data_IF_572951001341
#
_entry.id   IF_572951001341
#
_cell.length_a   1.000
_cell.length_b   1.000
_cell.length_c   1.000
_cell.angle_alpha   90.00
_cell.angle_beta   90.00
_cell.angle_gamma   90.00
#
_symmetry.space_group_name_H-M   'P 1'
#
loop_
_entity.id
_entity.type
_entity.pdbx_description
1 polymer ?
#
# COMPACT_ATOMS: atom_id res chain seq x y z
N UNK A 1 -35.70 47.74 0.91
CA UNK A 1 -36.79 46.65 0.61
C UNK A 1 -37.36 46.24 -0.41
N UNK A 2 -36.64 44.95 -0.93
CA UNK A 2 -37.19 44.00 -2.24
C UNK A 2 -37.08 42.99 -2.10
N UNK A 3 -38.02 42.19 -1.49
CA UNK A 3 -38.12 40.79 -0.68
C UNK A 3 -37.96 39.74 -1.74
N UNK A 4 -36.85 38.81 -2.05
CA UNK A 4 -36.66 37.47 -3.25
C UNK A 4 -37.65 36.30 -2.37
N UNK A 5 -38.28 35.69 -3.29
CA UNK A 5 -39.06 34.40 -2.97
C UNK A 5 -38.23 33.12 -2.80
N UNK A 6 -38.08 32.35 -1.94
CA UNK A 6 -37.82 30.97 -1.34
C UNK A 6 -38.01 30.26 -2.03
N UNK A 7 -37.64 29.11 -3.18
CA UNK A 7 -38.10 27.84 -3.62
C UNK A 7 -37.77 27.07 -2.74
N UNK A 8 -39.05 26.22 -1.99
CA UNK A 8 -38.92 24.82 -1.49
C UNK A 8 -39.23 23.87 -2.28
N UNK A 9 -37.80 23.17 -2.54
CA UNK A 9 -37.56 21.62 -3.05
C UNK A 9 -38.24 20.50 -2.22
N UNK A 10 -39.22 19.54 -3.16
CA UNK A 10 -39.55 18.75 -2.30
C UNK A 10 -38.50 17.58 -1.63
N UNK A 11 -38.97 16.83 -0.63
CA UNK A 11 -38.23 15.82 -0.02
C UNK A 11 -38.76 15.11 -1.11
N UNK A 12 -37.88 13.66 -1.59
CA UNK A 12 -37.59 12.48 -1.93
C UNK A 12 -37.71 11.41 -0.39
N UNK A 13 -38.43 10.84 -0.35
CA UNK A 13 -38.56 9.48 0.47
C UNK A 13 -38.34 8.45 -0.56
N UNK A 14 -37.48 7.77 0.24
CA UNK A 14 -37.36 5.76 -0.97
C UNK A 14 -37.60 4.87 0.10
N UNK A 15 -38.26 4.19 0.74
CA UNK A 15 -38.60 3.18 1.47
C UNK A 15 -38.02 1.78 0.97
N UNK A 16 -37.26 1.34 2.11
CA UNK A 16 -36.75 0.13 2.16
C UNK A 16 -37.70 -1.07 1.52
N UNK A 17 -37.15 -2.28 0.39
CA UNK A 17 -37.64 -3.31 0.44
C UNK A 17 -36.54 -4.46 1.09
N UNK A 18 -36.49 -5.27 1.98
CA UNK A 18 -36.18 -6.19 2.44
C UNK A 18 -36.93 -7.63 1.52
N UNK A 19 -35.82 -8.75 0.79
CA UNK A 19 -35.86 -9.56 -0.03
C UNK A 19 -35.41 -10.48 1.09
N UNK A 20 -35.99 -11.73 2.23
CA UNK A 20 -36.10 -12.67 1.92
C UNK A 20 -36.27 -14.16 1.22
N UNK A 21 -35.54 -14.91 0.74
CA UNK A 21 -36.02 -16.30 0.25
C UNK A 21 -34.76 -17.48 0.58
N UNK A 22 -35.88 -18.14 1.19
CA UNK A 22 -35.39 -19.55 1.21
C UNK A 22 -34.03 -20.20 1.07
N UNK A 23 -33.40 -21.57 1.65
CA UNK A 23 -32.69 -22.61 1.82
C UNK A 23 -32.83 -23.60 0.64
N UNK A 24 -32.53 -24.13 0.25
CA UNK A 24 -32.23 -25.33 -0.75
C UNK A 24 -31.12 -26.05 -0.83
N UNK A 25 -30.78 -27.00 0.46
CA UNK A 25 -29.98 -28.24 0.62
C UNK A 25 -30.09 -29.55 -0.44
N UNK A 26 -29.40 -29.38 -1.39
CA UNK A 26 -29.23 -30.37 -2.23
C UNK A 26 -27.52 -31.08 -1.50
N UNK A 27 -27.48 -32.30 -1.19
CA UNK A 27 -27.14 -33.41 -1.13
C UNK A 27 -26.81 -33.94 -2.41
N UNK A 28 -25.46 -34.22 -3.11
CA UNK A 28 -25.06 -34.73 -4.16
C UNK A 28 -24.28 -36.01 -3.83
N UNK A 29 -24.77 -37.17 -3.95
CA UNK A 29 -24.65 -38.64 -3.68
C UNK A 29 -23.74 -39.11 -4.93
N UNK A 30 -22.33 -39.16 -4.57
CA UNK A 30 -21.39 -39.60 -5.78
C UNK A 30 -21.30 -41.09 -5.89
N UNK A 31 -21.56 -41.49 -6.81
CA UNK A 31 -21.47 -42.87 -6.88
C UNK A 31 -20.34 -43.14 -7.22
N UNK A 32 -19.36 -44.19 -6.60
CA UNK A 32 -17.99 -44.29 -6.51
C UNK A 32 -17.74 -45.46 -7.79
N UNK A 33 -17.12 -45.73 -8.81
CA UNK A 33 -17.17 -46.41 -9.56
C UNK A 33 -15.22 -47.15 -9.34
N UNK A 34 -15.43 -48.47 -9.43
CA UNK A 34 -14.21 -49.16 -9.08
C UNK A 34 -13.26 -48.88 -10.33
N UNK A 35 -12.31 -48.22 -10.29
CA UNK A 35 -11.04 -48.02 -11.17
C UNK A 35 -10.01 -48.56 -10.61
N UNK A 36 -9.65 -50.08 -11.51
CA UNK A 36 -8.38 -50.37 -11.22
C UNK A 36 -7.12 -49.64 -11.03
N UNK A 37 -6.19 -49.98 -9.94
CA UNK A 37 -4.92 -49.26 -9.73
C UNK A 37 -4.07 -49.88 -10.87
N UNK A 38 -3.43 -49.19 -11.47
CA UNK A 38 -1.90 -49.51 -12.21
C UNK A 38 -0.89 -49.47 -11.70
N UNK A 39 0.42 -50.40 -11.12
CA UNK A 39 1.17 -50.31 -10.41
C UNK A 39 1.82 -48.87 -10.31
N UNK A 40 1.95 -47.96 -9.42
CA UNK A 40 3.09 -46.80 -9.69
C UNK A 40 4.42 -47.17 -9.75
N UNK A 41 5.57 -46.79 -10.88
CA UNK A 41 7.02 -46.90 -10.86
C UNK A 41 7.77 -46.88 -9.60
N UNK A 42 8.87 -47.46 -9.25
CA UNK A 42 9.43 -47.71 -7.76
C UNK A 42 10.11 -46.39 -7.60
N UNK A 43 10.43 -45.45 -6.72
CA UNK A 43 10.92 -44.35 -6.22
C UNK A 43 12.47 -44.59 -6.20
N UNK A 44 13.26 -44.05 -7.39
CA UNK A 44 14.53 -43.83 -7.18
C UNK A 44 15.08 -42.83 -6.13
N UNK A 45 16.03 -43.38 -5.50
CA UNK A 45 16.34 -42.62 -4.31
C UNK A 45 17.29 -41.68 -4.88
N UNK A 46 16.09 -40.17 -3.53
CA UNK A 46 16.83 -38.87 -4.20
C UNK A 46 18.02 -39.02 -3.43
N UNK A 47 18.67 -38.08 -4.02
CA UNK A 47 20.60 -37.56 -3.97
C UNK A 47 20.52 -36.20 -3.04
N UNK A 48 21.35 -36.59 -1.89
CA UNK A 48 21.16 -35.36 -1.05
C UNK A 48 21.23 -33.46 -1.82
N UNK A 49 20.33 -33.04 -1.43
CA UNK A 49 20.63 -31.78 -2.36
C UNK A 49 21.38 -30.97 -1.27
N UNK A 50 22.46 -30.75 -1.70
CA UNK A 50 23.72 -29.79 -1.44
C UNK A 50 23.40 -28.45 -0.74
N UNK A 51 23.32 -28.39 0.94
CA UNK A 51 23.98 -26.88 0.79
C UNK A 51 22.50 -25.63 0.43
N UNK A 52 21.67 -25.23 1.49
CA UNK A 52 20.90 -24.22 1.52
C UNK A 52 21.93 -22.62 1.75
N UNK A 53 22.29 -22.42 0.40
CA UNK A 53 22.93 -20.88 0.80
C UNK A 53 22.02 -20.17 1.25
N UNK A 54 21.78 -19.84 2.18
CA UNK A 54 21.11 -18.67 2.80
C UNK A 54 21.40 -17.22 1.49
N UNK A 55 20.47 -17.38 0.55
CA UNK A 55 19.99 -15.81 -0.46
C UNK A 55 20.30 -15.41 0.40
N UNK A 56 21.29 -14.26 0.95
CA UNK A 56 20.92 -13.18 1.27
C UNK A 56 19.44 -12.30 0.18
N UNK A 57 18.88 -11.58 0.30
CA UNK A 57 17.81 -10.95 -0.94
C UNK A 57 18.84 -9.79 -0.86
N UNK A 58 18.85 -9.20 -1.95
CA UNK A 58 19.14 -7.92 -2.74
C UNK A 58 18.81 -6.95 -1.66
N UNK A 59 19.85 -5.92 -1.15
CA UNK A 59 19.86 -4.94 -0.70
C UNK A 59 18.86 -4.25 -1.92
N UNK A 60 17.40 -2.97 -1.18
CA UNK A 60 16.81 -2.76 -1.33
C UNK A 60 17.19 -1.58 -2.88
N UNK A 61 16.76 -1.22 -3.69
CA UNK A 61 16.93 -0.63 -4.77
C UNK A 61 17.59 0.68 -4.08
N UNK A 62 18.79 1.45 -4.23
CA UNK A 62 18.83 2.79 -4.30
C UNK A 62 17.98 3.78 -4.86
N UNK A 63 17.23 4.31 -4.58
CA UNK A 63 16.06 5.37 -4.66
C UNK A 63 16.97 6.07 -5.79
N UNK A 64 15.91 6.33 -7.38
CA UNK A 64 16.15 7.17 -8.36
C UNK A 64 16.72 9.00 -7.73
N UNK A 65 17.26 9.66 -8.00
CA UNK A 65 17.38 11.07 -7.83
C UNK A 65 17.34 12.01 -9.19
N UNK A 66 17.24 11.35 -10.10
CA UNK A 66 16.62 12.19 -11.27
C UNK A 66 15.37 11.24 -11.91
N UNK A 67 14.37 11.79 -12.92
CA UNK A 67 13.98 11.55 -13.46
C UNK A 67 13.86 10.58 -13.85
N UNK A 68 12.56 9.54 -13.37
CA UNK A 68 12.87 8.06 -14.02
C UNK A 68 13.41 7.55 -15.70
N UNK A 69 13.97 6.88 -15.95
CA UNK A 69 13.98 6.46 -17.38
C UNK A 69 12.38 5.94 -17.86
N UNK A 70 12.75 5.48 -19.20
CA UNK A 70 11.44 4.88 -19.83
C UNK A 70 11.95 3.64 -19.51
N UNK A 71 11.75 2.62 -18.72
CA UNK A 71 12.06 1.48 -18.43
C UNK A 71 11.19 0.49 -17.07
N UNK A 72 11.58 -0.42 -16.99
CA UNK A 72 10.92 -1.48 -16.23
C UNK A 72 11.47 -1.21 -14.48
N UNK A 73 10.84 -0.89 -13.45
CA UNK A 73 11.29 -0.87 -12.33
C UNK A 73 10.44 -1.99 -11.88
N UNK A 74 11.38 -3.12 -10.79
CA UNK A 74 10.79 -4.79 -10.75
C UNK A 74 11.14 -4.77 -8.90
N UNK A 75 9.84 -4.66 -8.30
CA UNK A 75 10.30 -5.19 -6.51
C UNK A 75 9.34 -6.65 -6.49
N UNK A 76 10.48 -7.83 -6.46
CA UNK A 76 10.01 -9.09 -6.11
C UNK A 76 9.97 -9.15 -4.66
N UNK A 77 8.97 -9.61 -4.55
CA UNK A 77 8.36 -9.63 -3.37
C UNK A 77 7.98 -8.71 -2.75
N UNK A 78 7.17 -7.68 -2.74
CA UNK A 78 7.04 -6.12 -2.29
C UNK A 78 5.79 -6.69 -0.90
N UNK A 79 5.35 -7.64 -1.44
CA UNK A 79 3.85 -8.03 -0.39
C UNK A 79 4.18 -9.00 0.33
N UNK A 80 5.75 -9.42 0.82
CA UNK A 80 5.81 -10.87 1.37
C UNK A 80 7.35 -10.69 1.83
N UNK A 81 8.66 -11.02 1.23
CA UNK A 81 9.78 -11.02 1.78
C UNK A 81 10.50 -9.53 1.93
N UNK A 82 10.28 -8.56 1.02
CA UNK A 82 11.14 -7.71 0.46
C UNK A 82 11.30 -7.02 2.49
N UNK A 83 9.80 -6.27 2.85
CA UNK A 83 9.41 -5.25 3.53
C UNK A 83 9.85 -6.14 4.83
N UNK A 84 10.04 -7.48 5.19
CA UNK A 84 10.33 -8.01 6.73
C UNK A 84 11.69 -8.13 6.64
N UNK A 85 12.47 -7.63 5.79
CA UNK A 85 13.82 -6.93 6.26
C UNK A 85 13.95 -5.61 6.47
N UNK A 86 13.20 -4.66 6.30
CA UNK A 86 13.62 -3.36 6.45
C UNK A 86 13.13 -3.20 7.64
N UNK A 87 13.93 -2.05 9.35
CA UNK A 87 13.71 -1.84 10.01
C UNK A 87 13.60 -0.33 9.80
N UNK A 88 13.59 0.25 8.90
CA UNK A 88 13.53 1.77 8.77
C UNK A 88 11.94 2.09 8.87
N UNK A 89 11.81 3.58 9.95
CA UNK A 89 10.41 3.87 9.58
C UNK A 89 10.21 3.90 8.41
N UNK A 90 10.98 4.67 7.59
CA UNK A 90 10.13 5.59 6.13
C UNK A 90 11.97 5.22 5.27
N UNK A 91 11.36 4.63 3.57
CA UNK A 91 12.26 4.57 3.39
C UNK A 91 11.69 4.70 1.70
N UNK A 92 12.19 5.47 1.13
CA UNK A 92 11.51 5.73 -0.65
C UNK A 92 12.32 4.44 -1.59
N UNK A 93 11.66 3.97 -2.45
CA UNK A 93 12.09 2.83 -2.88
C UNK A 93 12.18 3.48 -3.97
N UNK A 94 10.93 4.29 -4.78
CA UNK A 94 11.14 5.08 -6.09
C UNK A 94 10.40 6.18 -6.37
N UNK A 95 10.94 7.18 -6.99
CA UNK A 95 10.06 8.23 -7.75
C UNK A 95 10.00 8.57 -9.13
N UNK A 96 8.74 8.61 -9.05
CA UNK A 96 7.82 8.94 -10.76
C UNK A 96 7.68 10.40 -10.85
N UNK A 97 7.42 10.51 -12.01
CA UNK A 97 6.30 11.89 -12.50
C UNK A 97 5.65 12.22 -11.64
N UNK A 98 4.29 10.89 -11.65
CA UNK A 98 3.03 11.02 -11.00
C UNK A 98 2.78 10.67 -9.82
N UNK A 99 3.69 9.91 -9.47
CA UNK A 99 3.72 9.05 -7.96
C UNK A 99 5.24 8.56 -7.33
N UNK A 100 5.33 8.11 -6.06
CA UNK A 100 5.93 7.75 -5.50
C UNK A 100 5.62 6.31 -4.09
N UNK A 101 6.71 5.52 -4.89
CA UNK A 101 6.77 4.32 -3.55
C UNK A 101 7.59 4.18 -2.00
N UNK A 102 6.64 4.33 -1.35
CA UNK A 102 7.59 4.27 -0.02
C UNK A 102 7.42 2.89 0.53
N UNK A 103 8.33 2.62 1.01
CA UNK A 103 8.46 1.32 2.30
C UNK A 103 8.36 2.02 3.52
N UNK A 104 7.44 1.79 4.85
CA UNK A 104 7.35 1.98 6.13
C UNK A 104 7.53 0.77 7.08
N UNK A 105 7.71 1.02 7.99
CA UNK A 105 8.19 -0.38 9.48
C UNK A 105 7.36 0.50 10.34
N UNK A 106 6.45 0.22 11.23
CA UNK A 106 5.71 1.19 12.50
C UNK A 106 5.90 -0.06 13.54
N UNK A 107 7.05 0.20 14.57
CA UNK A 107 7.27 -0.39 15.72
C UNK A 107 5.96 -0.76 16.51
N UNK A 108 6.11 -1.62 17.74
CA UNK A 108 4.92 -2.07 18.04
C UNK A 108 4.94 -1.12 19.09
N UNK A 109 3.54 -0.35 19.06
CA UNK A 109 2.90 0.46 20.62
C UNK A 109 3.26 2.00 19.42
N UNK A 110 3.73 2.46 18.07
CA UNK A 110 4.26 3.38 17.43
C UNK A 110 2.82 3.67 16.17
N UNK A 111 3.43 4.78 15.86
CA UNK A 111 2.28 4.98 14.59
C UNK A 111 3.16 6.23 13.67
N UNK A 112 2.72 6.50 12.82
CA UNK A 112 3.38 7.17 11.04
C UNK A 112 2.90 8.28 11.84
N UNK A 113 1.89 8.77 12.79
CA UNK A 113 2.17 10.65 12.85
C UNK A 113 0.76 11.00 12.19
N UNK A 114 0.00 11.71 12.98
CA UNK A 114 -1.53 12.63 12.38
C UNK A 114 -1.31 12.99 11.23
N UNK A 115 -1.38 13.47 9.76
CA UNK A 115 -1.07 14.39 9.24
C UNK A 115 -2.29 14.65 8.22
N UNK A 116 -2.22 15.72 7.16
CA UNK A 116 -3.08 16.15 6.28
C UNK A 116 -2.19 16.39 5.16
N UNK A 117 -1.64 16.01 3.79
CA UNK A 117 -1.00 15.97 2.83
C UNK A 117 -2.40 16.58 1.54
N UNK A 118 -1.53 17.51 1.09
CA UNK A 118 -2.24 17.64 -0.47
C UNK A 118 -2.42 16.75 -1.48
N UNK A 119 -1.71 15.44 -1.59
CA UNK A 119 -1.39 14.21 -2.84
C UNK A 119 -3.00 13.24 -2.38
N UNK A 120 -2.97 12.25 -2.95
CA UNK A 120 -3.81 10.69 -2.81
C UNK A 120 -2.46 10.17 -2.16
N UNK A 121 -3.14 9.57 -1.12
CA UNK A 121 -1.97 8.29 -0.66
C UNK A 121 -3.12 6.47 -0.39
N UNK A 122 -2.15 5.69 -0.91
CA UNK A 122 -2.65 4.33 -1.20
C UNK A 122 -1.72 3.82 0.16
N UNK A 123 -2.02 3.29 1.03
CA UNK A 123 -1.43 2.25 1.89
C UNK A 123 -1.52 0.63 1.74
N UNK A 124 -0.69 -0.14 1.62
CA UNK A 124 -0.79 -1.50 1.76
C UNK A 124 -0.55 -2.07 2.66
N UNK A 125 -0.40 -2.92 3.28
CA UNK A 125 -0.44 -3.81 4.53
C UNK A 125 0.10 -4.96 4.02
N UNK A 126 1.52 -5.13 4.34
CA UNK A 126 2.27 -6.38 4.54
C UNK A 126 2.22 -7.23 5.63
N UNK A 127 2.44 -6.81 6.93
CA UNK A 127 2.16 -7.31 7.91
C UNK A 127 1.97 -6.84 9.03
N UNK A 128 1.78 -7.43 10.24
CA UNK A 128 1.28 -6.80 11.65
C UNK A 128 -0.45 -6.48 11.49
N UNK A 129 -0.83 -5.98 12.40
CA UNK A 129 -2.48 -5.08 12.68
C UNK A 129 -2.42 -4.00 13.67
N UNK A 130 -3.24 -3.24 12.83
CA UNK A 130 -3.02 -1.58 13.24
C UNK A 130 -4.46 -1.38 13.53
N UNK A 131 -4.83 0.21 13.71
CA UNK A 131 -5.83 1.24 13.55
C UNK A 131 -5.49 1.77 12.66
N UNK A 132 -6.67 1.95 11.32
CA UNK A 132 -6.75 3.17 10.44
C UNK A 132 -7.89 4.21 10.89
N UNK A 133 -7.39 5.49 11.08
CA UNK A 133 -8.02 6.23 11.17
C UNK A 133 -8.17 7.53 10.04
N UNK A 134 -9.35 7.47 9.49
CA UNK A 134 -9.08 8.67 8.10
C UNK A 134 -10.42 9.29 7.99
N UNK A 135 -10.61 10.28 8.24
CA UNK A 135 -11.63 11.07 7.78
C UNK A 135 -12.41 11.20 9.08
N UNK A 136 -12.21 10.58 9.93
CA UNK A 136 -13.33 10.65 11.18
C UNK A 136 -13.57 8.98 11.73
N UNK A 137 -13.44 7.96 10.42
CA UNK A 137 -13.54 6.98 10.61
C UNK A 137 -12.80 5.85 10.74
N UNK A 138 -12.99 5.16 12.14
CA UNK A 138 -12.04 4.11 12.18
C UNK A 138 -12.24 2.75 11.68
N UNK A 139 -11.22 1.71 11.19
CA UNK A 139 -10.83 0.49 11.06
C UNK A 139 -10.10 -0.17 11.72
N UNK A 140 -9.92 -1.09 11.96
CA UNK A 140 -8.86 -2.61 12.25
C UNK A 140 -8.02 -2.66 10.77
N UNK A 141 -7.00 -3.02 10.88
CA UNK A 141 -6.22 -3.41 9.71
C UNK A 141 -5.28 -4.27 9.73
N UNK A 142 -5.12 -5.25 8.85
CA UNK A 142 -3.41 -6.34 9.10
C UNK A 142 -3.33 -6.79 7.38
N UNK A 143 -2.45 -7.72 7.78
CA UNK A 143 -2.10 -8.11 6.13
C UNK A 143 -2.90 -8.18 5.46
N UNK A 144 -2.76 -7.90 3.94
CA UNK A 144 -3.44 -7.83 2.71
C UNK A 144 -4.58 -6.94 2.87
N UNK A 145 -4.75 -5.98 4.19
CA UNK A 145 -5.69 -5.19 3.66
C UNK A 145 -4.97 -3.93 2.77
N UNK A 146 -5.95 -2.78 2.33
CA UNK A 146 -5.28 -1.65 1.45
C UNK A 146 -6.41 -0.73 2.36
N UNK A 147 -6.00 0.46 2.55
CA UNK A 147 -6.74 1.91 2.76
C UNK A 147 -6.11 3.25 1.64
N UNK A 148 -7.10 3.81 1.39
CA UNK A 148 -7.00 4.38 0.42
C UNK A 148 -7.08 6.30 1.20
N UNK A 149 -6.39 7.09 1.60
CA UNK A 149 -6.50 7.94 1.58
C UNK A 149 -6.71 9.54 0.61
N UNK A 150 -7.69 10.00 0.63
CA UNK A 150 -7.78 11.11 -0.45
C UNK A 150 -7.55 11.88 -0.22
N UNK A 151 -6.44 13.26 -1.41
CA UNK A 151 -6.27 14.24 -0.82
C UNK A 151 -6.94 15.04 0.39
N UNK A 152 -6.25 16.36 1.36
CA UNK A 152 -6.56 16.85 2.08
C UNK A 152 -7.54 16.07 3.27
N UNK A 153 -7.59 14.58 3.13
CA UNK A 153 -7.90 13.98 4.27
C UNK A 153 -7.37 13.44 5.66
N UNK A 154 -7.53 14.33 6.66
CA UNK A 154 -6.84 13.85 8.15
C UNK A 154 -6.80 11.92 8.28
N UNK A 155 -5.51 11.76 8.15
CA UNK A 155 -5.29 10.70 9.11
C UNK A 155 -4.49 10.43 9.79
N UNK A 156 -4.45 8.83 10.19
CA UNK A 156 -3.18 8.20 11.27
C UNK A 156 -3.70 6.61 11.50
N UNK A 157 -2.01 6.18 11.16
CA UNK A 157 -2.23 4.41 11.15
C UNK A 157 -1.42 4.29 12.43
N UNK A 158 -2.11 3.10 13.58
CA UNK A 158 -1.38 3.00 14.82
C UNK A 158 -1.04 1.63 14.39
N UNK A 159 0.14 1.40 15.01
CA UNK A 159 0.36 -0.36 15.19
C UNK A 159 -0.23 -0.86 16.96
N UNK A 160 -1.48 -1.44 16.42
CA UNK A 160 -2.02 -2.47 17.66
C UNK A 160 -1.51 -3.71 18.13
N UNK A 161 -1.05 -4.03 16.70
CA UNK A 161 -0.49 -5.37 17.59
C UNK A 161 0.90 -5.96 17.88
N UNK A 162 1.03 -7.07 18.19
CA UNK A 162 2.52 -7.69 18.74
C UNK A 162 3.53 -7.76 17.66
N UNK A 163 3.46 -7.41 17.02
CA UNK A 163 4.25 -6.98 15.88
C UNK A 163 4.35 -5.92 14.90
N UNK A 164 5.71 -5.69 14.49
CA UNK A 164 5.86 -4.65 13.44
C UNK A 164 4.82 -3.94 12.42
N UNK A 165 3.75 -3.31 12.19
CA UNK A 165 2.96 -3.32 11.27
C UNK A 165 3.89 -2.56 10.06
N UNK A 166 3.76 -3.34 8.85
CA UNK A 166 4.68 -3.08 7.80
C UNK A 166 4.01 -2.82 6.69
N UNK A 167 3.93 -1.77 5.79
CA UNK A 167 3.17 -1.48 4.76
C UNK A 167 4.09 -0.93 3.91
N UNK A 168 3.85 -1.06 2.02
CA UNK A 168 4.41 0.18 1.47
C UNK A 168 3.11 1.33 0.93
N UNK A 169 3.57 2.16 0.53
CA UNK A 169 2.39 3.24 0.69
C UNK A 169 2.85 4.27 -0.94
N UNK A 170 1.70 4.66 -1.79
CA UNK A 170 1.98 5.26 -3.05
C UNK A 170 1.60 6.17 -3.07
N UNK A 171 2.03 7.53 -2.42
CA UNK A 171 1.50 9.11 -2.81
C UNK A 171 1.72 9.26 -4.30
N UNK A 172 0.46 10.11 -4.36
CA UNK A 172 0.31 10.76 -6.10
C UNK A 172 -0.07 12.39 -5.79
N UNK A 173 0.60 13.34 -6.07
CA UNK A 173 2.04 13.12 -6.75
C UNK A 173 3.30 13.51 -5.35
N UNK A 174 4.74 12.88 -5.67
CA UNK A 174 5.43 12.33 -4.48
C UNK A 174 5.25 13.23 -2.95
N UNK A 175 5.63 12.82 -1.90
CA UNK A 175 5.41 13.55 -0.59
C UNK A 175 6.73 14.05 -0.37
N UNK A 176 7.77 12.44 -0.11
CA UNK A 176 8.48 12.90 0.34
C UNK A 176 10.06 13.44 -0.85
N UNK A 177 11.41 13.70 -0.49
CA UNK A 177 12.69 13.65 -0.66
C UNK A 177 13.01 12.58 -1.89
N UNK A 178 13.46 12.10 -2.72
CA UNK A 178 13.48 11.08 -3.45
C UNK A 178 14.46 10.29 -2.89
N UNK A 179 15.46 10.47 -2.31
CA UNK A 179 16.27 9.39 -1.66
C UNK A 179 16.17 9.61 0.11
N UNK A 180 14.83 9.76 0.25
CA UNK A 180 14.81 9.76 1.80
C UNK A 180 14.85 8.30 2.28
N UNK A 181 15.71 7.95 3.38
CA UNK A 181 15.63 7.22 4.14
C UNK A 181 15.97 7.82 5.74
N UNK A 182 14.34 7.36 6.13
CA UNK A 182 14.87 7.86 8.16
C UNK A 182 14.57 6.11 8.71
N UNK A 183 15.61 6.42 9.58
CA UNK A 183 15.33 5.16 10.27
C UNK A 183 14.33 4.92 11.58
N UNK A 184 14.06 6.35 11.52
CA UNK A 184 13.06 6.34 13.65
C UNK A 184 11.87 7.83 12.53
N UNK A 185 10.73 7.38 13.73
CA UNK A 185 10.03 8.57 13.37
C UNK A 185 10.24 9.71 13.64
N UNK A 186 11.32 9.81 14.76
CA UNK A 186 11.62 11.56 15.04
C UNK A 186 12.96 12.05 14.45
N UNK A 187 13.46 10.54 12.99
CA UNK A 187 14.53 11.94 12.24
C UNK A 187 13.45 11.98 10.95
N UNK A 188 12.05 11.20 11.10
CA UNK A 188 11.48 11.53 9.75
C UNK A 188 10.99 12.91 10.33
N UNK A 189 10.04 12.86 11.23
CA UNK A 189 9.57 14.50 12.10
C UNK A 189 10.39 15.76 11.62
N UNK A 190 11.77 15.64 12.25
CA UNK A 190 12.33 16.55 11.96
C UNK A 190 13.26 16.96 10.83
N UNK A 191 13.17 16.13 9.84
CA UNK A 191 13.39 16.24 8.36
C UNK A 191 12.61 17.11 7.96
N UNK A 192 10.53 16.81 8.41
CA UNK A 192 10.15 17.46 7.53
C UNK A 192 10.37 18.63 7.98
N UNK A 193 10.40 19.06 9.32
CA UNK A 193 10.15 20.35 10.14
C UNK A 193 11.50 21.17 9.67
N UNK A 194 12.17 20.74 9.44
CA UNK A 194 13.44 21.44 8.80
C UNK A 194 13.96 21.55 7.40
N UNK A 195 12.38 20.73 6.62
CA UNK A 195 12.82 21.32 5.12
C UNK A 195 13.69 20.05 4.40
N UNK A 196 13.94 19.23 4.78
CA UNK A 196 14.70 18.43 4.40
C UNK A 196 14.27 17.64 3.52
N UNK A 197 13.51 16.99 3.88
CA UNK A 197 12.36 15.88 3.13
C UNK A 197 11.23 16.32 2.12
N UNK A 198 11.74 17.38 1.13
CA UNK A 198 10.43 18.13 0.18
C UNK A 198 10.57 17.48 -1.06
N UNK A 199 9.52 17.17 -1.85
CA UNK A 199 9.82 15.99 -2.99
C UNK A 199 10.42 17.05 -3.72
N UNK A 200 10.51 16.20 -5.11
CA UNK A 200 11.63 16.74 -5.92
C UNK A 200 10.73 17.69 -7.13
N UNK A 201 11.19 18.94 -7.59
CA UNK A 201 10.69 19.75 -8.62
C UNK A 201 9.66 18.99 -9.97
N UNK A 202 10.59 17.79 -10.61
CA UNK A 202 10.43 16.99 -11.55
C UNK A 202 8.91 16.33 -11.05
N UNK A 203 8.69 15.72 -9.96
CA UNK A 203 7.47 14.49 -9.29
C UNK A 203 6.04 15.48 -8.96
N UNK A 204 6.46 17.24 -9.26
CA UNK A 204 5.42 18.00 -8.93
C UNK A 204 4.72 18.84 -10.17
N UNK A 205 5.34 18.47 -11.26
CA UNK A 205 4.52 18.95 -12.55
C UNK A 205 3.54 18.10 -13.21
N UNK A 206 2.81 18.88 -13.62
CA UNK A 206 1.30 18.38 -14.04
C UNK A 206 1.93 17.57 -14.96
N UNK A 207 0.82 17.06 -15.61
CA UNK A 207 0.83 16.33 -16.85
C UNK A 207 1.30 16.59 -17.88
N UNK A 208 0.37 18.27 -18.45
CA UNK A 208 0.73 18.90 -19.54
C UNK A 208 2.41 19.49 -19.40
N UNK A 209 2.79 19.80 -18.55
CA UNK A 209 4.21 20.10 -18.57
C UNK A 209 4.47 18.70 -18.67
N UNK A 210 4.97 17.93 -18.42
CA UNK A 210 5.61 16.78 -18.62
C UNK A 210 5.71 16.06 -20.21
N UNK A 211 4.30 16.10 -20.16
CA UNK A 211 4.02 15.99 -22.19
C UNK A 211 4.64 17.32 -23.16
N UNK A 212 5.09 18.00 -22.63
CA UNK A 212 5.23 19.24 -23.53
C UNK A 212 7.09 19.14 -23.37
N UNK A 213 7.74 18.73 -22.30
CA UNK A 213 9.03 18.62 -22.15
C UNK A 213 9.43 17.07 -23.08
N UNK A 214 8.81 16.45 -23.72
CA UNK A 214 9.09 15.46 -23.99
C UNK A 214 10.40 15.69 -25.34
N UNK A 215 11.27 15.24 -25.58
CA UNK A 215 12.20 14.98 -26.88
C UNK A 215 11.34 14.63 -27.84
N UNK A 216 11.20 14.95 -28.11
CA UNK A 216 10.47 15.26 -30.03
C UNK A 216 11.74 14.12 -30.48
N UNK A 217 11.08 12.52 -29.89
CA UNK A 217 11.98 11.58 -30.76
C UNK A 217 12.43 11.53 -32.19
#
# INVERSE_FOLDING_TARGET
MLTVPVRLRPSWFIAAAAARRHHATSCLVFHITNQKRTPSPTLAAARPISGSTKNKMPPFPTPNEEPPAHGMVYFPDMTTALPSESGEFRRVLWTGLYSQVVLMTVPVGGDIGEEVHTVDQILTFTSGTGLAQVGGEERHIKAGDMVVVPAGTKHQFLNTGPNPLILYTVYSPAEHKATTVHKTKEEGDKAEEEGRDEPPIWSQRSKQENEEDRPVG
#
